data_IF_552190667013
#
_entry.id   IF_552190667013
#
_cell.length_a   1.000
_cell.length_b   1.000
_cell.length_c   1.000
_cell.angle_alpha   90.00
_cell.angle_beta   90.00
_cell.angle_gamma   90.00
#
_symmetry.space_group_name_H-M   'P 1'
#
loop_
_entity.id
_entity.type
_entity.pdbx_description
1 polymer ?
#
# COMPACT_ATOMS: atom_id res chain seq x y z
N UNK A 1 -4.65 -5.37 64.45
CA UNK A 1 -4.00 -4.84 63.40
C UNK A 1 -4.16 -5.68 62.08
N UNK A 2 -4.28 -5.14 60.90
CA UNK A 2 -4.85 -6.19 59.37
C UNK A 2 -3.51 -5.88 58.66
N UNK A 3 -3.16 -6.66 58.29
CA UNK A 3 -1.76 -6.50 56.88
C UNK A 3 -1.83 -5.72 56.06
N UNK A 4 -1.36 -4.75 55.79
CA UNK A 4 -1.55 -4.02 54.19
C UNK A 4 -1.92 -4.98 53.35
N UNK A 5 -2.64 -4.44 52.20
CA UNK A 5 -3.08 -5.27 50.97
C UNK A 5 -1.75 -4.78 50.24
N UNK A 6 -0.89 -5.49 49.81
CA UNK A 6 -0.27 -5.25 47.88
C UNK A 6 -1.35 -5.12 47.10
N UNK A 7 -1.98 -4.47 46.73
CA UNK A 7 -3.26 -4.21 45.73
C UNK A 7 -1.79 -3.53 44.23
N UNK A 8 -2.06 -4.93 43.75
CA UNK A 8 -1.74 -5.01 41.95
C UNK A 8 -2.32 -4.03 41.08
N UNK A 9 -2.14 -2.93 40.77
CA UNK A 9 -2.39 -2.06 39.93
C UNK A 9 -2.03 -2.76 38.61
N UNK A 10 -3.30 -2.89 37.94
CA UNK A 10 -2.94 -4.02 36.31
C UNK A 10 -2.86 -2.88 35.52
N UNK A 11 -1.32 -3.26 35.04
CA UNK A 11 -0.79 -1.94 33.66
C UNK A 11 -1.60 -2.64 32.55
N UNK A 12 -2.61 -1.30 32.07
CA UNK A 12 -3.45 -1.08 31.15
C UNK A 12 -2.57 -0.08 30.38
N UNK A 13 -1.69 -0.37 29.56
CA UNK A 13 -1.00 -0.16 28.54
C UNK A 13 -2.00 -0.44 27.55
N UNK A 14 -2.31 0.75 27.12
CA UNK A 14 -3.17 0.92 26.21
C UNK A 14 -2.73 0.50 24.81
N UNK A 15 -2.70 -0.80 24.16
CA UNK A 15 -3.25 -1.73 22.73
C UNK A 15 -3.83 -0.99 22.11
N UNK A 16 -3.95 0.41 21.36
CA UNK A 16 -5.11 0.65 20.81
C UNK A 16 -5.64 -0.90 19.52
N UNK A 17 -6.79 -0.77 19.75
CA UNK A 17 -7.27 -1.93 18.90
C UNK A 17 -8.36 -1.37 18.12
N UNK A 18 -7.89 -1.72 16.87
CA UNK A 18 -9.87 -1.15 15.93
C UNK A 18 -10.29 -1.93 16.28
N UNK A 19 -11.52 -0.64 16.12
CA UNK A 19 -12.94 -0.22 16.70
C UNK A 19 -13.28 -1.46 15.47
N UNK A 20 -14.55 -2.65 16.02
CA UNK A 20 -15.17 -3.58 14.96
C UNK A 20 -15.50 -3.37 13.66
N UNK A 21 -16.36 -1.86 13.67
CA UNK A 21 -15.85 -1.45 11.96
C UNK A 21 -15.18 -1.57 11.14
N UNK A 22 -13.62 -0.90 12.03
CA UNK A 22 -12.32 -0.89 11.02
C UNK A 22 -11.87 -2.10 10.69
N UNK A 23 -12.23 -3.20 11.57
CA UNK A 23 -12.04 -4.69 11.20
C UNK A 23 -12.66 -5.09 10.15
N UNK A 24 -14.12 -4.92 10.16
CA UNK A 24 -14.81 -5.62 9.25
C UNK A 24 -14.69 -5.00 7.97
N UNK A 25 -13.94 -3.53 7.85
CA UNK A 25 -13.90 -2.85 7.02
C UNK A 25 -12.52 -3.62 5.84
N UNK A 26 -11.49 -3.88 6.89
CA UNK A 26 -9.92 -4.24 6.90
C UNK A 26 -10.18 -5.50 5.92
N UNK A 27 -11.11 -6.38 6.59
CA UNK A 27 -10.98 -7.44 6.08
C UNK A 27 -11.75 -7.90 4.89
N UNK A 28 -12.74 -6.64 4.46
CA UNK A 28 -13.92 -6.62 3.13
C UNK A 28 -12.93 -6.33 2.13
N UNK A 29 -12.53 -5.27 2.42
CA UNK A 29 -11.11 -5.05 1.54
C UNK A 29 -9.93 -6.04 1.01
N UNK A 30 -9.71 -6.93 1.89
CA UNK A 30 -8.93 -8.03 1.93
C UNK A 30 -9.52 -9.01 0.72
N UNK A 31 -10.99 -8.67 1.21
CA UNK A 31 -11.17 -9.99 0.48
C UNK A 31 -11.91 -9.67 -1.23
N UNK A 32 -11.64 -8.52 -0.97
CA UNK A 32 -12.26 -7.36 -2.45
C UNK A 32 -11.43 -7.60 -2.91
N UNK A 33 -10.15 -7.31 -2.84
CA UNK A 33 -8.60 -7.39 -3.98
C UNK A 33 -8.01 -8.72 -3.38
N UNK A 34 -8.01 -9.62 -3.11
CA UNK A 34 -7.67 -10.61 -3.07
C UNK A 34 -8.93 -11.89 -4.25
N UNK A 35 -10.44 -11.88 -3.46
CA UNK A 35 -11.14 -12.47 -4.72
C UNK A 35 -11.57 -11.50 -5.82
N UNK A 36 -12.15 -10.64 -5.43
CA UNK A 36 -12.63 -9.27 -6.44
C UNK A 36 -11.50 -9.25 -7.64
N UNK A 37 -10.45 -8.64 -7.49
CA UNK A 37 -9.41 -8.38 -8.32
C UNK A 37 -8.29 -9.12 -8.78
N UNK A 38 -8.31 -10.03 -7.79
CA UNK A 38 -7.33 -11.52 -8.07
C UNK A 38 -5.86 -10.82 -7.51
N UNK A 39 -6.05 -9.99 -6.58
CA UNK A 39 -4.24 -9.30 -6.51
C UNK A 39 -4.07 -10.31 -5.04
N UNK A 40 -2.63 -10.55 -4.72
CA UNK A 40 -2.67 -11.19 -3.42
C UNK A 40 -1.96 -10.17 -1.90
N UNK A 41 -2.97 -10.55 -1.25
CA UNK A 41 -3.36 -10.05 -0.30
C UNK A 41 -2.54 -10.37 0.83
N UNK A 42 -1.65 -9.46 1.94
CA UNK A 42 -1.38 -10.18 3.10
C UNK A 42 -1.79 -8.80 4.45
N UNK A 43 -1.99 -9.61 6.00
CA UNK A 43 -1.90 -8.03 6.64
C UNK A 43 -0.40 -7.51 6.73
N UNK A 44 -0.80 -6.35 7.16
CA UNK A 44 1.06 -5.74 7.08
C UNK A 44 0.83 -5.46 8.51
N UNK A 45 2.58 -5.06 9.09
CA UNK A 45 2.67 -4.09 10.41
C UNK A 45 1.72 -2.70 10.45
N UNK A 46 1.11 -3.08 11.85
CA UNK A 46 0.22 -1.92 12.56
C UNK A 46 1.34 -1.02 12.82
N UNK A 47 0.81 0.20 12.94
CA UNK A 47 1.14 1.60 13.32
C UNK A 47 0.66 1.51 14.96
N UNK A 48 1.76 1.88 15.71
CA UNK A 48 1.57 1.63 17.09
C UNK A 48 1.53 3.22 18.02
N UNK A 49 0.89 3.48 19.07
CA UNK A 49 1.14 4.93 19.68
C UNK A 49 1.85 4.67 21.18
N UNK A 50 2.16 5.30 21.58
CA UNK A 50 3.21 4.97 23.15
C UNK A 50 4.44 4.39 23.19
N UNK A 51 4.42 3.94 24.40
CA UNK A 51 5.68 3.55 24.81
C UNK A 51 5.88 2.07 24.13
N UNK A 52 5.33 1.09 23.25
CA UNK A 52 5.47 0.06 22.67
C UNK A 52 6.39 0.24 21.13
N UNK A 53 6.81 1.69 21.18
CA UNK A 53 7.34 1.78 19.73
C UNK A 53 6.61 2.61 18.69
N UNK A 54 7.23 2.99 17.73
CA UNK A 54 6.48 3.34 16.27
C UNK A 54 5.47 2.40 15.38
N UNK A 55 5.75 1.46 16.15
CA UNK A 55 5.23 -0.03 14.77
C UNK A 55 5.19 -1.30 15.94
N UNK A 56 4.49 -2.36 15.04
CA UNK A 56 4.36 -4.01 15.58
C UNK A 56 5.05 -4.59 15.15
N UNK A 57 6.18 -4.43 14.45
CA UNK A 57 8.00 -4.97 13.73
C UNK A 57 8.26 -5.40 15.22
N UNK A 58 8.43 -4.00 16.44
CA UNK A 58 9.47 -3.87 17.38
C UNK A 58 10.96 -3.19 16.80
N UNK A 59 10.60 -3.16 15.91
CA UNK A 59 11.78 -2.04 15.45
C UNK A 59 11.49 -0.52 15.87
N UNK A 60 12.47 0.05 16.61
CA UNK A 60 11.91 1.85 16.97
C UNK A 60 12.34 2.64 16.04
N UNK A 61 13.20 1.88 14.84
CA UNK A 61 13.86 3.07 13.87
C UNK A 61 12.87 2.76 12.44
N UNK A 62 11.55 2.06 12.57
CA UNK A 62 10.72 1.35 11.41
C UNK A 62 10.71 2.59 10.88
N UNK A 63 11.09 2.31 9.33
CA UNK A 63 11.07 3.56 8.57
C UNK A 63 9.65 3.88 7.33
N UNK A 64 8.70 2.23 7.70
CA UNK A 64 7.36 2.84 7.02
C UNK A 64 6.33 2.13 8.42
N UNK A 65 5.92 2.67 9.89
CA UNK A 65 5.39 1.95 10.33
C UNK A 65 4.02 2.31 9.97
N UNK A 66 3.77 0.90 10.49
CA UNK A 66 2.28 0.29 10.12
C UNK A 66 1.59 0.25 8.39
N UNK A 67 2.76 0.07 7.28
CA UNK A 67 2.72 -0.20 6.09
C UNK A 67 3.43 -0.90 5.04
N UNK A 68 4.13 -1.88 6.23
CA UNK A 68 4.81 -3.08 5.72
C UNK A 68 5.04 -4.39 5.93
N UNK A 69 5.36 -5.43 5.21
CA UNK A 69 5.17 -6.79 5.76
C UNK A 69 5.94 -6.77 7.02
N UNK A 70 5.33 -7.99 7.55
CA UNK A 70 6.38 -8.49 8.26
C UNK A 70 5.75 -10.21 8.77
N UNK A 71 5.41 -10.13 9.79
CA UNK A 71 4.41 -11.57 9.96
C UNK A 71 2.87 -11.63 9.69
N UNK A 72 2.82 -12.29 8.79
CA UNK A 72 3.52 -13.22 7.69
C UNK A 72 4.10 -12.40 6.55
N UNK A 73 5.39 -13.03 6.27
CA UNK A 73 6.19 -12.25 5.09
C UNK A 73 5.70 -11.66 3.62
N UNK A 74 6.04 -11.26 2.84
CA UNK A 74 5.48 -10.91 1.46
C UNK A 74 5.34 -12.31 0.56
N UNK A 75 6.07 -13.29 0.70
CA UNK A 75 5.77 -14.23 0.12
C UNK A 75 4.43 -14.80 0.08
N UNK A 76 4.28 -14.88 1.51
CA UNK A 76 2.94 -15.90 2.16
C UNK A 76 1.55 -14.88 1.57
N UNK A 77 1.76 -13.83 0.91
CA UNK A 77 0.69 -13.55 0.16
C UNK A 77 -0.29 -14.05 -0.93
N UNK A 78 -2.05 -14.06 -0.48
CA UNK A 78 -2.46 -14.96 -1.22
C UNK A 78 -3.73 -14.30 -1.59
N UNK A 79 -4.49 -14.99 -2.96
CA UNK A 79 -5.97 -14.82 -2.98
C UNK A 79 -6.79 -16.17 -2.78
N UNK A 80 -6.19 -17.01 -1.63
CA UNK A 80 -7.10 -17.64 -1.57
C UNK A 80 -8.05 -16.82 0.27
N UNK A 81 -9.47 -17.22 -0.63
CA UNK A 81 -10.33 -16.42 0.72
C UNK A 81 -10.63 -16.96 2.27
N UNK A 82 -10.06 -18.58 2.14
CA UNK A 82 -9.97 -19.22 3.31
C UNK A 82 -8.56 -18.17 4.24
N UNK A 83 -7.75 -18.44 3.74
CA UNK A 83 -6.55 -17.74 4.38
C UNK A 83 -6.46 -16.21 4.67
N UNK A 84 -7.63 -15.64 3.91
CA UNK A 84 -7.43 -14.37 3.77
C UNK A 84 -8.59 -13.82 5.31
N UNK A 85 -9.61 -15.23 5.28
CA UNK A 85 -10.28 -14.81 6.67
C UNK A 85 -9.92 -14.98 7.80
N UNK A 86 -9.11 -15.53 7.76
CA UNK A 86 -8.32 -16.74 8.89
C UNK A 86 -7.17 -15.30 9.40
N UNK A 87 -6.84 -14.42 8.78
CA UNK A 87 -5.71 -13.88 8.92
C UNK A 87 -6.59 -12.10 9.08
N UNK A 88 -7.07 -11.73 9.24
CA UNK A 88 -7.85 -10.48 9.35
C UNK A 88 -9.10 -11.09 10.80
N UNK A 89 -9.65 -12.68 10.82
CA UNK A 89 -10.88 -12.46 11.64
C UNK A 89 -9.69 -13.17 12.88
N UNK A 90 -8.56 -13.81 12.92
CA UNK A 90 -8.09 -14.64 13.97
C UNK A 90 -6.27 -13.95 14.22
N UNK A 91 -5.83 -14.03 13.37
CA UNK A 91 -4.18 -13.33 13.45
C UNK A 91 -3.83 -11.95 13.65
N UNK A 92 -4.84 -11.28 12.96
CA UNK A 92 -4.01 -9.62 12.98
C UNK A 92 -5.62 -8.82 12.54
N UNK A 93 -6.98 -8.66 13.63
CA UNK A 93 -7.58 -8.16 13.30
C UNK A 93 -7.22 -6.85 13.15
N UNK A 94 -7.86 -6.12 11.89
CA UNK A 94 -7.89 -4.37 11.79
C UNK A 94 -6.71 -4.06 11.03
N UNK A 95 -5.43 -5.74 10.66
CA UNK A 95 -4.27 -5.45 10.11
C UNK A 95 -4.37 -4.61 8.86
N UNK A 96 -3.93 -2.96 8.69
CA UNK A 96 -3.44 -2.95 7.27
C UNK A 96 -3.44 -4.08 6.14
N UNK A 97 -3.84 -3.65 4.85
CA UNK A 97 -4.08 -4.62 4.07
C UNK A 97 -2.87 -4.36 2.96
N UNK A 98 -2.46 -4.72 2.67
CA UNK A 98 -0.98 -5.13 1.85
C UNK A 98 -1.38 -5.51 0.70
N UNK A 99 -0.92 -5.22 -0.92
CA UNK A 99 -0.97 -6.35 -1.87
C UNK A 99 0.33 -6.38 -1.91
N UNK A 100 1.20 -7.81 -2.54
CA UNK A 100 2.45 -8.27 -3.18
C UNK A 100 2.39 -7.62 -4.44
N UNK A 101 3.51 -7.72 -5.24
CA UNK A 101 3.51 -6.81 -6.88
C UNK A 101 4.14 -7.67 -7.17
N UNK A 102 3.99 -7.54 -8.64
CA UNK A 102 5.16 -8.27 -9.02
C UNK A 102 4.36 -9.71 -10.56
N UNK A 103 3.01 -10.13 -9.86
CA UNK A 103 2.58 -11.59 -10.61
C UNK A 103 1.14 -11.05 -10.67
N UNK A 104 0.49 -10.56 -10.00
CA UNK A 104 -0.87 -9.97 -10.53
C UNK A 104 -1.13 -8.26 -11.34
N UNK A 105 -0.37 -7.48 -10.35
CA UNK A 105 -0.03 -6.45 -10.55
C UNK A 105 1.28 -5.80 -10.39
N UNK A 106 1.35 -4.39 -10.60
CA UNK A 106 2.60 -3.72 -10.91
C UNK A 106 2.03 -2.23 -10.59
N UNK A 107 3.03 -2.04 -9.68
CA UNK A 107 2.50 0.16 -10.16
C UNK A 107 3.75 0.71 -10.14
N UNK A 108 3.64 2.33 -10.64
CA UNK A 108 4.28 3.33 -10.27
C UNK A 108 3.65 4.54 -9.97
N UNK A 109 4.87 5.17 -8.93
CA UNK A 109 4.47 5.78 -7.71
C UNK A 109 5.23 7.56 -7.95
N UNK A 110 4.70 8.12 -7.61
CA UNK A 110 5.25 10.02 -8.14
C UNK A 110 4.76 10.57 -6.49
N UNK A 111 5.82 11.39 -6.72
CA UNK A 111 5.19 12.47 -5.27
C UNK A 111 3.68 13.51 -5.64
N UNK A 112 3.07 13.63 -4.73
CA UNK A 112 1.70 13.54 -4.69
C UNK A 112 1.51 15.21 -5.26
N UNK A 113 2.13 16.13 -5.26
CA UNK A 113 1.82 17.83 -6.12
C UNK A 113 1.81 16.89 -7.79
N UNK A 114 2.53 16.33 -8.29
CA UNK A 114 2.13 15.80 -9.22
C UNK A 114 1.12 15.18 -10.02
N UNK A 115 0.73 14.42 -8.92
CA UNK A 115 -0.80 13.41 -9.11
C UNK A 115 -1.55 13.83 -9.92
N UNK A 116 -2.21 15.32 -9.77
CA UNK A 116 -3.53 15.69 -10.30
C UNK A 116 -3.42 15.73 -11.91
N UNK A 117 -1.69 17.12 -11.92
CA UNK A 117 -1.29 17.30 -12.86
C UNK A 117 -1.11 16.01 -14.58
N UNK A 118 -0.43 14.98 -13.21
CA UNK A 118 -0.71 13.38 -14.43
C UNK A 118 -1.58 13.10 -15.17
N UNK A 119 -2.58 13.10 -14.01
CA UNK A 119 -4.17 12.37 -14.33
C UNK A 119 -5.02 13.32 -15.16
N UNK A 120 -4.75 14.60 -15.30
CA UNK A 120 -5.27 15.66 -16.06
C UNK A 120 -4.99 15.54 -17.71
N UNK A 121 -3.38 15.34 -17.55
CA UNK A 121 -2.14 15.09 -18.65
C UNK A 121 -2.69 13.87 -19.28
N UNK A 122 -2.86 13.01 -18.70
CA UNK A 122 -3.62 11.47 -19.48
C UNK A 122 -4.71 11.89 -20.10
N UNK A 123 -5.73 12.19 -19.36
CA UNK A 123 -6.90 12.35 -19.73
C UNK A 123 -6.81 13.50 -21.19
N UNK A 124 -6.31 14.07 -20.78
CA UNK A 124 -5.92 14.91 -22.46
C UNK A 124 -5.57 14.63 -23.41
N UNK A 125 -4.90 13.71 -23.34
CA UNK A 125 -4.15 12.71 -24.49
C UNK A 125 -4.54 11.35 -24.86
N UNK A 126 -6.06 10.95 -24.04
CA UNK A 126 -6.57 9.96 -24.24
C UNK A 126 -5.92 8.81 -24.20
N UNK A 127 -4.87 8.75 -22.82
CA UNK A 127 -4.20 7.73 -22.23
C UNK A 127 -5.01 7.21 -21.74
N UNK A 128 -5.27 5.59 -21.80
CA UNK A 128 -6.16 4.95 -20.22
C UNK A 128 -5.12 4.77 -19.11
N UNK A 129 -5.71 4.86 -18.29
CA UNK A 129 -4.85 4.77 -16.81
C UNK A 129 -5.46 3.79 -16.00
N UNK A 130 -4.83 3.14 -15.15
CA UNK A 130 -5.90 1.99 -14.14
C UNK A 130 -6.42 2.60 -12.89
N UNK A 131 -6.48 1.86 -11.64
CA UNK A 131 -7.14 2.16 -10.66
C UNK A 131 -6.02 3.44 -10.02
N UNK A 132 -5.89 4.57 -9.22
CA UNK A 132 -5.03 5.29 -8.69
C UNK A 132 -5.06 5.25 -6.69
N UNK A 133 -3.86 5.15 -6.07
CA UNK A 133 -3.88 5.03 -4.53
C UNK A 133 -3.48 6.15 -4.46
N UNK A 134 -3.74 7.06 -3.54
CA UNK A 134 -3.59 8.13 -3.16
C UNK A 134 -3.59 8.04 -1.54
N UNK A 135 -1.97 8.67 -1.32
CA UNK A 135 -1.31 8.68 0.22
C UNK A 135 -0.75 9.90 0.53
N UNK A 136 -0.80 10.65 1.41
CA UNK A 136 -0.24 11.78 1.96
C UNK A 136 0.79 12.24 1.37
N UNK A 137 1.80 11.73 0.99
CA UNK A 137 3.23 11.72 0.16
C UNK A 137 3.21 11.51 -1.34
N UNK A 138 2.33 10.61 -1.64
CA UNK A 138 2.71 10.02 -3.13
C UNK A 138 1.00 9.53 -4.29
N UNK A 139 1.06 9.86 -5.15
CA UNK A 139 0.23 8.81 -5.70
C UNK A 139 0.92 7.66 -6.41
N UNK A 140 -0.04 6.71 -6.46
CA UNK A 140 0.34 5.15 -7.44
C UNK A 140 -0.55 4.41 -8.20
N UNK A 141 -0.26 4.52 -8.85
CA UNK A 141 -0.96 4.13 -10.72
C UNK A 141 -0.71 2.65 -10.66
N UNK A 142 -1.58 1.75 -10.47
CA UNK A 142 -1.49 0.44 -10.56
C UNK A 142 -1.31 0.22 -11.97
N UNK A 143 -0.32 -0.91 -12.52
CA UNK A 143 -0.01 -1.48 -13.69
C UNK A 143 -0.23 -2.63 -13.95
N UNK A 144 0.00 -3.44 -15.26
CA UNK A 144 -0.21 -4.60 -15.26
C UNK A 144 1.47 -4.76 -14.62
N UNK A 145 1.52 -6.46 -14.22
CA UNK A 145 2.87 -6.59 -13.79
C UNK A 145 3.92 -6.95 -14.83
N UNK A 146 5.00 -6.54 -14.11
CA UNK A 146 6.20 -6.33 -15.14
C UNK A 146 7.30 -7.19 -14.45
N UNK A 147 8.70 -7.20 -15.54
CA UNK A 147 10.01 -7.63 -14.70
C UNK A 147 10.86 -6.34 -15.37
N UNK A 148 12.13 -6.79 -14.36
CA UNK A 148 12.59 -5.98 -13.76
C UNK A 148 13.89 -5.85 -15.20
N UNK A 149 13.70 -6.76 -16.00
CA UNK A 149 14.18 -6.47 -17.61
C UNK A 149 13.79 -5.95 -18.76
N UNK A 150 12.56 -6.40 -18.52
CA UNK A 150 11.48 -5.26 -19.62
C UNK A 150 11.24 -3.92 -19.34
N UNK A 151 11.50 -3.47 -17.41
CA UNK A 151 11.65 -2.24 -16.98
C UNK A 151 12.93 -1.54 -17.38
N UNK A 152 13.73 -2.71 -17.39
CA UNK A 152 15.09 -1.77 -17.33
C UNK A 152 15.44 -1.36 -19.11
N UNK A 153 14.64 -2.25 -19.94
CA UNK A 153 14.59 -1.66 -21.31
C UNK A 153 13.90 -0.50 -21.59
N UNK A 154 12.44 -0.61 -21.32
CA UNK A 154 11.82 1.02 -21.11
C UNK A 154 12.55 1.99 -20.28
N UNK A 155 12.75 2.42 -19.72
CA UNK A 155 14.05 3.10 -19.18
C UNK A 155 15.48 3.15 -19.74
N UNK A 156 16.12 2.77 -20.42
CA UNK A 156 17.06 2.97 -21.44
C UNK A 156 16.64 3.48 -22.49
N UNK A 157 15.69 3.38 -23.14
CA UNK A 157 14.74 4.32 -24.64
C UNK A 157 14.61 5.42 -23.80
N UNK A 158 14.33 6.28 -22.69
CA UNK A 158 14.06 6.98 -22.66
C UNK A 158 15.43 7.70 -21.87
N UNK A 159 15.53 9.33 -22.60
CA UNK A 159 17.09 10.24 -22.27
C UNK A 159 17.06 10.68 -21.09
N UNK A 160 16.05 9.94 -20.26
CA UNK A 160 15.79 10.96 -18.83
C UNK A 160 14.88 10.67 -17.87
N UNK A 161 15.00 9.76 -16.55
CA UNK A 161 14.27 9.52 -15.35
C UNK A 161 14.16 10.07 -14.35
N UNK A 162 12.94 10.69 -13.94
CA UNK A 162 13.11 11.09 -12.82
C UNK A 162 13.57 10.29 -11.54
N UNK A 163 14.69 10.56 -10.31
CA UNK A 163 15.20 9.95 -9.70
C UNK A 163 13.90 9.77 -8.10
N UNK A 164 12.78 10.59 -8.44
CA UNK A 164 11.61 10.56 -7.27
C UNK A 164 10.79 9.42 -7.43
N UNK A 165 10.86 8.69 -9.23
CA UNK A 165 9.92 8.04 -9.32
C UNK A 165 10.04 6.51 -8.54
N UNK A 166 9.41 5.79 -8.18
CA UNK A 166 9.65 4.38 -7.70
C UNK A 166 8.79 3.45 -8.34
N UNK A 167 9.22 2.54 -8.67
CA UNK A 167 8.80 1.35 -9.52
C UNK A 167 8.36 -0.04 -8.41
N UNK A 168 7.05 -0.12 -8.69
CA UNK A 168 7.06 -1.62 -7.40
C UNK A 168 6.47 -2.63 -8.66
N UNK A 169 7.63 -3.59 -8.57
CA UNK A 169 7.21 -4.29 -9.56
C UNK A 169 7.42 -6.22 -8.47
N UNK A 170 8.35 -7.08 -9.34
CA UNK A 170 8.75 -8.26 -8.42
C UNK A 170 9.11 -8.10 -7.06
N UNK A 171 8.70 -8.36 -5.88
CA UNK A 171 9.35 -8.56 -4.32
C UNK A 171 8.94 -7.07 -3.73
N UNK A 172 8.62 -6.63 -4.67
CA UNK A 172 7.33 -5.30 -3.91
C UNK A 172 5.73 -5.08 -3.60
N UNK A 173 5.27 -4.41 -2.96
CA UNK A 173 4.14 -4.41 -1.91
C UNK A 173 3.42 -3.00 -2.12
N UNK A 174 2.06 -2.99 -2.19
CA UNK A 174 1.45 -1.71 -1.94
C UNK A 174 0.46 -1.55 -0.66
N UNK A 175 0.15 -0.41 -0.01
CA UNK A 175 -0.63 -0.69 1.04
C UNK A 175 -2.04 -0.16 0.67
N UNK A 176 -2.67 -0.98 1.02
CA UNK A 176 -4.68 -0.84 0.10
C UNK A 176 -5.44 -0.16 1.02
N UNK A 177 -6.34 0.72 0.08
CA UNK A 177 -7.50 1.53 1.46
C UNK A 177 -8.68 0.34 2.16
N UNK A 178 -8.89 0.64 3.32
CA UNK A 178 -8.74 1.43 3.63
C UNK A 178 -7.77 2.01 5.04
N UNK A 179 -6.46 0.94 4.49
CA UNK A 179 -5.71 1.03 5.58
C UNK A 179 -4.88 2.71 6.14
N UNK A 180 -4.29 2.76 7.28
CA UNK A 180 -3.56 3.55 7.97
C UNK A 180 -2.38 2.87 8.45
N UNK A 181 -1.35 4.00 7.63
CA UNK A 181 0.67 4.18 8.07
C UNK A 181 0.07 5.11 8.93
N UNK A 182 1.84 5.16 9.70
CA UNK A 182 2.06 6.62 10.26
C UNK A 182 1.99 7.81 9.15
N UNK A 183 2.48 7.38 8.64
CA UNK A 183 2.54 8.69 7.36
C UNK A 183 0.93 9.26 6.93
N UNK A 184 -0.08 8.02 7.26
CA UNK A 184 -1.36 8.78 7.28
C UNK A 184 -2.46 7.78 6.29
N UNK A 185 -3.98 7.92 6.12
CA UNK A 185 -4.68 7.12 5.87
C UNK A 185 -4.21 6.91 3.70
N UNK A 186 -4.40 5.84 3.55
CA UNK A 186 -4.68 5.44 2.19
C UNK A 186 -5.91 5.17 1.27
N UNK A 187 -5.84 5.87 0.26
CA UNK A 187 -7.52 5.87 -0.14
C UNK A 187 -7.59 5.71 -1.67
N UNK A 188 -8.82 5.46 -2.48
CA UNK A 188 -8.76 5.71 -3.82
C UNK A 188 -8.87 6.73 -3.85
N UNK A 189 -8.01 7.28 -5.08
CA UNK A 189 -8.52 8.63 -5.59
C UNK A 189 -8.97 7.89 -7.39
N UNK A 190 -8.82 6.73 -7.76
CA UNK A 190 -9.78 6.42 -8.80
C UNK A 190 -9.57 4.58 -8.26
N UNK A 191 -10.83 4.23 -8.14
CA UNK A 191 -11.31 2.69 -7.78
C UNK A 191 -11.06 1.72 -9.11
N UNK A 192 -10.43 0.72 -8.00
CA UNK A 192 -10.65 -0.50 -9.29
C UNK A 192 -12.29 -0.63 -10.05
N UNK A 193 -12.39 -0.89 -11.44
CA UNK A 193 -13.73 -1.60 -11.52
C UNK A 193 -14.04 -2.87 -10.68
N UNK A 194 -15.21 -3.19 -10.33
CA UNK A 194 -15.33 -4.43 -9.86
C UNK A 194 -15.05 -5.50 -10.88
N UNK A 195 -14.81 -6.61 -10.06
CA UNK A 195 -14.15 -7.64 -10.60
C UNK A 195 -12.75 -7.75 -11.26
N UNK A 196 -12.30 -8.48 -11.85
CA UNK A 196 -10.62 -8.38 -12.46
C UNK A 196 -10.29 -7.06 -13.16
N UNK A 197 -10.15 -5.63 -12.73
CA UNK A 197 -9.82 -5.04 -13.22
C UNK A 197 -8.54 -4.28 -14.63
N UNK A 198 -9.25 -4.01 -15.06
CA UNK A 198 -7.92 -3.73 -16.41
C UNK A 198 -6.95 -2.98 -15.79
N UNK A 199 -5.57 -3.71 -15.94
CA UNK A 199 -4.53 -2.45 -15.89
C UNK A 199 -3.52 -2.35 -16.93
N UNK A 200 -3.18 -0.95 -17.10
CA UNK A 200 -2.69 -0.76 -18.36
C UNK A 200 -0.78 -0.65 -17.65
N UNK A 201 -0.36 -1.26 -19.64
CA UNK A 201 1.24 -2.00 -19.23
C UNK A 201 2.22 -0.54 -18.99
N UNK A 202 3.20 -0.91 -18.09
CA UNK A 202 3.86 0.01 -17.51
C UNK A 202 4.54 1.22 -18.54
N UNK A 203 5.08 1.26 -19.57
CA UNK A 203 5.10 1.58 -21.05
C UNK A 203 4.80 2.82 -21.17
N UNK A 204 3.36 2.17 -21.05
CA UNK A 204 2.07 3.18 -21.52
C UNK A 204 1.94 4.43 -20.80
N UNK A 205 2.33 4.86 -18.90
CA UNK A 205 2.10 5.65 -18.30
C UNK A 205 3.91 6.37 -18.09
N UNK A 206 4.75 5.98 -18.77
CA UNK A 206 5.79 6.51 -18.10
C UNK A 206 6.36 7.76 -19.03
N UNK A 207 5.78 8.32 -19.80
CA UNK A 207 5.60 9.41 -20.62
C UNK A 207 5.10 10.38 -20.11
N UNK A 208 3.79 10.31 -19.58
CA UNK A 208 3.05 11.03 -18.76
C UNK A 208 3.69 11.00 -16.94
N UNK A 209 4.33 10.33 -16.43
CA UNK A 209 4.87 10.15 -15.28
C UNK A 209 6.19 10.82 -15.17
N UNK A 210 6.77 10.57 -16.33
CA UNK A 210 8.18 11.12 -16.23
C UNK A 210 7.99 12.71 -16.48
N UNK A 211 7.10 13.29 -17.26
CA UNK A 211 6.75 14.46 -17.85
C UNK A 211 6.16 15.27 -16.13
N UNK A 212 5.05 14.16 -15.71
CA UNK A 212 4.95 15.18 -14.86
C UNK A 212 5.56 15.03 -13.51
N UNK A 213 6.41 14.28 -13.44
CA UNK A 213 7.62 14.88 -12.23
C UNK A 213 8.40 15.78 -12.75
N UNK A 214 9.02 16.34 -13.91
CA UNK A 214 9.38 17.02 -13.99
C UNK A 214 8.74 18.48 -13.99
N UNK A 215 7.52 18.86 -14.34
CA UNK A 215 6.64 20.03 -14.21
C UNK A 215 6.43 20.43 -12.41
N UNK A 216 6.08 19.00 -11.77
CA UNK A 216 5.72 19.49 -10.44
C UNK A 216 7.09 19.47 -9.48
N UNK A 217 8.48 19.38 -9.61
CA UNK A 217 9.55 19.60 -8.90
C UNK A 217 10.36 20.37 -9.66
N UNK A 218 10.61 21.70 -9.71
CA UNK A 218 11.19 22.61 -10.64
C UNK A 218 12.39 22.00 -10.30
N UNK A 219 13.91 21.38 -11.10
CA UNK A 219 14.99 21.16 -10.93
C UNK A 219 15.60 22.48 -9.94
N UNK A 220 16.36 21.88 -8.45
CA UNK A 220 17.06 23.10 -7.54
C UNK A 220 18.62 23.05 -8.13
#
# INVERSE_FOLDING_TARGET
MRPSRREQLPERVGRWWPGRRSRSLALAAALEAAVGCGWPVLPGARALRGADGPCSCADRSCALPGGHPHDPPLEAATTDPRMVRWWWERRAPGAPVLAATGRALGAVSLPRPAGPWLLRHLEEIGVPYGPVLGTPGRFVLLTAPYTLPELGGLLAERPWVPGVLRYHGPGGYLVLPPSRTAAGPVHWVRRPEPGRPWLPEVGTLLGGLITASAVALPQR
#
